data_IF_960364108539
#
_entry.id   IF_960364108539
#
_cell.length_a   1.000
_cell.length_b   1.000
_cell.length_c   1.000
_cell.angle_alpha   90.00
_cell.angle_beta   90.00
_cell.angle_gamma   90.00
#
_symmetry.space_group_name_H-M   'P 1'
#
loop_
_entity.id
_entity.type
_entity.pdbx_description
1 polymer ?
#
# COMPACT_ATOMS: atom_id res chain seq x y z
N UNK A 1 -29.58 -2.40 3.20
CA UNK A 1 -29.49 -3.10 2.23
C UNK A 1 -28.20 -3.61 2.21
N UNK A 2 -27.63 -5.14 1.99
CA UNK A 2 -26.14 -5.17 2.05
C UNK A 2 -25.73 -5.50 0.74
N UNK A 3 -24.66 -4.84 -0.01
CA UNK A 3 -24.19 -5.37 -1.26
C UNK A 3 -23.35 -5.57 -0.98
N UNK A 4 -22.75 -6.28 -2.11
CA UNK A 4 -21.69 -6.79 -2.31
C UNK A 4 -20.76 -6.88 -3.16
N UNK A 5 -19.44 -6.77 -2.38
CA UNK A 5 -18.04 -6.17 -3.57
C UNK A 5 -17.21 -7.58 -3.18
N UNK A 6 -17.25 -8.24 -4.69
CA UNK A 6 -16.43 -9.32 -4.99
C UNK A 6 -14.74 -9.05 -5.10
N UNK A 7 -13.74 -9.59 -4.07
CA UNK A 7 -12.43 -8.70 -4.00
C UNK A 7 -11.77 -10.46 -5.22
N UNK A 8 -10.93 -8.89 -5.91
CA UNK A 8 -10.46 -10.24 -7.33
C UNK A 8 -10.01 -11.47 -6.65
N UNK A 9 -10.14 -12.33 -7.66
CA UNK A 9 -9.09 -13.69 -7.45
C UNK A 9 -8.20 -13.63 -7.18
N UNK A 10 -6.99 -13.29 -8.03
CA UNK A 10 -6.05 -12.88 -7.63
C UNK A 10 -5.81 -10.98 -6.98
N UNK A 11 -5.77 -10.79 -6.29
CA UNK A 11 -5.68 -9.53 -5.51
C UNK A 11 -4.46 -9.01 -5.68
N UNK A 12 -4.21 -7.75 -6.14
CA UNK A 12 -3.64 -6.98 -6.72
C UNK A 12 -3.07 -5.68 -7.12
N UNK A 13 -2.02 -5.09 -7.10
CA UNK A 13 -2.48 -3.39 -7.56
C UNK A 13 -2.54 -3.25 -8.87
N UNK A 14 -2.65 -4.31 -10.34
CA UNK A 14 -3.63 -4.63 -11.43
C UNK A 14 -4.95 -4.56 -11.13
N UNK A 15 -5.18 -5.71 -10.46
CA UNK A 15 -6.96 -5.87 -10.07
C UNK A 15 -7.52 -4.86 -8.98
N UNK A 16 -6.56 -4.27 -8.48
CA UNK A 16 -7.34 -3.23 -7.34
C UNK A 16 -8.18 -2.01 -7.71
N UNK A 17 -8.20 -1.68 -9.25
CA UNK A 17 -9.19 -0.53 -10.04
C UNK A 17 -10.73 -1.70 -10.02
N UNK A 18 -10.26 -2.55 -10.16
CA UNK A 18 -11.99 -3.65 -10.05
C UNK A 18 -12.62 -3.36 -9.21
N UNK A 19 -11.81 -4.09 -7.79
CA UNK A 19 -12.19 -3.77 -6.91
C UNK A 19 -12.80 -2.41 -6.40
N UNK A 20 -11.87 -1.26 -6.73
CA UNK A 20 -12.31 0.49 -6.24
C UNK A 20 -13.39 0.72 -6.57
N UNK A 21 -13.63 -0.08 -8.60
CA UNK A 21 -14.78 0.00 -9.54
C UNK A 21 -16.11 -0.52 -8.78
N UNK A 22 -15.73 -1.96 -7.66
CA UNK A 22 -17.08 -2.10 -7.22
C UNK A 22 -17.17 -2.32 -5.60
N UNK A 23 -16.46 -1.75 -5.30
CA UNK A 23 -16.66 -0.33 -4.37
C UNK A 23 -17.70 0.59 -4.47
N UNK A 24 -17.22 1.69 -5.19
CA UNK A 24 -18.38 2.47 -5.64
C UNK A 24 -18.81 3.56 -4.57
N UNK A 25 -19.40 4.07 -4.14
CA UNK A 25 -19.87 4.61 -2.93
C UNK A 25 -20.04 3.69 -1.75
N UNK A 26 -18.75 3.88 -1.00
CA UNK A 26 -19.21 3.43 0.39
C UNK A 26 -20.35 3.73 1.44
N UNK A 27 -20.86 4.40 1.61
CA UNK A 27 -21.78 5.65 1.71
C UNK A 27 -23.02 5.10 2.14
N UNK A 28 -23.75 4.48 1.25
CA UNK A 28 -25.11 4.51 0.93
C UNK A 28 -25.67 3.10 1.77
N UNK A 29 -24.87 1.95 1.18
CA UNK A 29 -25.27 0.59 2.10
C UNK A 29 -24.20 -0.20 2.92
N UNK A 30 -24.49 -1.06 3.74
CA UNK A 30 -23.45 -2.31 4.53
C UNK A 30 -22.90 -2.66 3.12
N UNK A 31 -21.46 -2.97 3.01
CA UNK A 31 -20.77 -3.76 2.50
C UNK A 31 -20.48 -5.57 3.10
N UNK A 32 -20.38 -5.98 2.11
CA UNK A 32 -20.28 -7.37 2.01
C UNK A 32 -18.75 -7.40 1.57
N UNK A 33 -17.66 -7.51 1.72
CA UNK A 33 -16.31 -7.70 0.95
C UNK A 33 -16.50 -9.19 1.22
N UNK A 34 -16.10 -10.09 -0.17
CA UNK A 34 -16.38 -11.47 -0.46
C UNK A 34 -14.91 -11.64 -1.28
N UNK A 35 -14.31 -12.25 -0.53
CA UNK A 35 -13.12 -12.55 -0.42
C UNK A 35 -12.97 -14.34 -0.60
N UNK A 36 -14.27 -15.00 -0.70
CA UNK A 36 -14.28 -16.67 -0.35
C UNK A 36 -13.97 -17.36 -1.58
N UNK A 37 -14.19 -16.84 -2.82
CA UNK A 37 -13.20 -16.52 -4.63
C UNK A 37 -11.83 -16.41 -4.48
N UNK A 38 -11.27 -15.40 -3.21
CA UNK A 38 -9.50 -15.41 -3.45
C UNK A 38 -8.54 -16.16 -3.69
N UNK A 39 -8.02 -16.49 -4.55
CA UNK A 39 -7.15 -17.70 -4.61
C UNK A 39 -5.62 -17.02 -4.17
N UNK A 40 -4.89 -15.41 -4.55
CA UNK A 40 -4.06 -14.72 -4.00
C UNK A 40 -4.62 -13.87 -3.59
N UNK A 41 -3.09 -12.77 -2.57
CA UNK A 41 -3.65 -11.50 -2.60
C UNK A 41 -1.97 -11.40 -2.05
N UNK A 42 -1.70 -9.71 -2.66
CA UNK A 42 -0.38 -8.99 -2.58
C UNK A 42 -0.54 -8.37 -1.17
N UNK A 43 0.38 -7.73 -0.71
CA UNK A 43 0.51 -6.53 0.43
C UNK A 43 -0.02 -5.76 -0.05
N UNK A 44 -0.46 -5.18 -1.30
CA UNK A 44 -1.03 -4.23 -1.89
C UNK A 44 -2.37 -4.12 -1.76
N UNK A 45 -2.95 -5.63 -2.46
CA UNK A 45 -4.06 -6.28 -2.06
C UNK A 45 -4.90 -6.14 -0.75
N UNK A 46 -4.14 -6.37 0.41
CA UNK A 46 -3.95 -6.42 1.65
C UNK A 46 -4.57 -5.20 2.62
N UNK A 47 -3.48 -4.64 2.46
CA UNK A 47 -3.57 -2.91 2.94
C UNK A 47 -4.58 -2.19 2.36
N UNK A 48 -5.24 -2.37 1.11
CA UNK A 48 -6.17 -1.09 0.38
C UNK A 48 -7.38 -2.32 0.89
N UNK A 49 -7.48 -3.53 1.14
CA UNK A 49 -8.38 -4.07 1.76
C UNK A 49 -8.65 -3.38 3.18
N UNK A 50 -7.62 -3.03 3.98
CA UNK A 50 -8.06 -2.88 4.77
C UNK A 50 -8.42 -1.58 5.56
N UNK A 51 -8.26 -0.52 4.21
CA UNK A 51 -8.10 0.89 4.19
C UNK A 51 -9.70 1.05 3.51
N UNK A 52 -10.56 -0.13 2.80
CA UNK A 52 -12.07 0.08 2.52
C UNK A 52 -12.36 -0.27 3.50
N UNK A 53 -12.32 -1.42 4.45
CA UNK A 53 -12.59 -1.99 5.56
C UNK A 53 -12.59 -0.23 6.91
N UNK A 54 -11.93 0.22 6.76
CA UNK A 54 -11.45 1.09 7.61
C UNK A 54 -12.45 2.09 7.52
N UNK A 55 -12.49 2.92 6.01
CA UNK A 55 -13.60 3.65 5.62
C UNK A 55 -14.97 3.27 5.43
N UNK A 56 -15.07 2.16 5.33
CA UNK A 56 -16.36 2.12 4.92
C UNK A 56 -17.02 1.85 6.74
N UNK A 57 -16.60 1.35 7.92
CA UNK A 57 -16.79 1.33 9.31
C UNK A 57 -17.37 2.72 9.76
N UNK A 58 -16.02 3.48 9.17
CA UNK A 58 -16.09 5.02 9.71
C UNK A 58 -17.02 5.67 9.11
N UNK A 59 -17.66 5.23 7.87
CA UNK A 59 -18.45 6.63 6.91
C UNK A 59 -19.71 5.78 6.34
N UNK A 60 -19.83 4.31 6.42
CA UNK A 60 -21.02 3.53 6.32
C UNK A 60 -21.47 3.48 7.26
N UNK A 61 -23.56 3.06 7.05
CA UNK A 61 -24.24 3.50 7.80
C UNK A 61 -24.12 2.12 8.85
N UNK A 62 -22.95 0.60 8.32
CA UNK A 62 -22.65 -0.60 8.92
C UNK A 62 -21.88 -0.42 9.54
N UNK A 63 -20.97 -1.84 10.14
CA UNK A 63 -20.03 -2.10 10.07
C UNK A 63 -19.77 -3.21 8.99
N UNK A 64 -18.96 -2.85 7.84
CA UNK A 64 -18.80 -3.71 6.73
C UNK A 64 -19.02 -5.61 7.08
N UNK A 65 -18.90 -6.55 6.26
CA UNK A 65 -18.51 -7.87 6.53
C UNK A 65 -17.43 -7.97 5.68
N UNK A 66 -16.86 -9.20 5.80
CA UNK A 66 -15.74 -9.40 5.18
C UNK A 66 -15.94 -11.21 5.26
N UNK A 67 -16.06 -11.90 4.32
CA UNK A 67 -15.80 -13.41 3.80
C UNK A 67 -13.91 -14.00 4.14
N UNK A 68 -13.74 -15.14 4.83
CA UNK A 68 -12.58 -15.70 4.57
C UNK A 68 -11.99 -16.21 3.62
N UNK A 69 -11.33 -16.26 3.00
CA UNK A 69 -10.87 -17.12 1.36
C UNK A 69 -11.54 -18.26 2.24
N UNK A 70 -11.79 -19.36 1.04
CA UNK A 70 -12.18 -20.49 0.70
C UNK A 70 -11.19 -21.47 0.65
N UNK A 71 -10.06 -20.98 0.49
CA UNK A 71 -9.01 -21.75 0.30
C UNK A 71 -8.23 -21.49 1.40
N UNK A 72 -7.80 -22.49 2.25
CA UNK A 72 -7.36 -22.54 3.33
C UNK A 72 -5.50 -22.12 3.57
N UNK A 73 -4.87 -22.13 2.25
CA UNK A 73 -3.74 -21.91 2.44
C UNK A 73 -3.76 -20.68 1.89
N UNK A 74 -4.67 -19.93 1.19
CA UNK A 74 -4.70 -18.37 1.08
C UNK A 74 -5.19 -17.35 2.55
N UNK A 75 -6.25 -18.24 3.37
CA UNK A 75 -6.26 -17.62 4.38
C UNK A 75 -5.12 -18.05 5.81
N UNK A 76 -4.94 -19.24 5.68
CA UNK A 76 -3.25 -19.00 6.36
C UNK A 76 -1.94 -18.30 6.14
N UNK A 77 -2.03 -18.05 4.84
CA UNK A 77 -1.12 -17.02 4.27
C UNK A 77 -1.65 -15.53 5.00
N UNK A 78 -3.18 -15.28 4.94
CA UNK A 78 -3.62 -13.95 5.38
C UNK A 78 -3.37 -13.76 6.44
N UNK A 79 -4.01 -14.71 7.85
CA UNK A 79 -3.50 -14.82 9.09
C UNK A 79 -2.01 -14.86 9.31
N UNK A 80 -0.86 -15.01 9.00
CA UNK A 80 0.35 -14.98 8.86
C UNK A 80 0.67 -13.62 8.54
N UNK A 81 0.36 -13.24 7.41
CA UNK A 81 0.76 -11.83 7.22
C UNK A 81 0.26 -10.84 8.12
N UNK A 82 -0.51 -11.13 8.88
CA UNK A 82 -1.52 -10.06 10.36
C UNK A 82 -2.42 -9.96 9.91
N UNK A 83 -2.90 -9.58 8.68
CA UNK A 83 -4.32 -9.33 7.87
C UNK A 83 -5.02 -9.37 8.90
N UNK A 84 -5.85 -10.71 9.40
CA UNK A 84 -6.89 -10.87 10.36
C UNK A 84 -7.01 -10.14 11.71
N UNK A 85 -6.09 -9.69 12.10
CA UNK A 85 -6.03 -9.45 13.83
C UNK A 85 -6.27 -7.87 13.60
N UNK A 86 -5.92 -7.56 12.27
CA UNK A 86 -6.19 -5.71 12.20
C UNK A 86 -7.55 -5.69 11.24
N UNK A 87 -8.14 -6.78 10.42
CA UNK A 87 -9.46 -6.68 10.03
C UNK A 87 -10.31 -6.71 11.07
N UNK A 88 -10.37 -7.48 11.80
CA UNK A 88 -11.19 -8.12 13.37
C UNK A 88 -11.56 -6.44 13.84
N UNK A 89 -10.87 -5.14 13.56
CA UNK A 89 -11.62 -4.02 14.14
C UNK A 89 -12.40 -3.24 13.46
N UNK A 90 -12.21 -3.73 12.27
CA UNK A 90 -13.07 -3.04 10.76
C UNK A 90 -13.83 -3.71 9.94
N UNK A 91 -14.21 -5.02 10.18
CA UNK A 91 -14.70 -6.16 9.74
C UNK A 91 -15.60 -7.19 10.73
N UNK A 92 -17.23 -7.71 10.78
CA UNK A 92 -17.79 -8.46 11.09
C UNK A 92 -16.71 -9.89 9.69
N UNK A 93 -16.44 -10.75 10.98
CA UNK A 93 -15.77 -11.61 9.85
C UNK A 93 -16.62 -12.87 9.81
N UNK A 94 -16.88 -13.39 8.31
CA UNK A 94 -17.66 -14.32 8.06
C UNK A 94 -16.55 -15.41 7.44
N UNK A 95 -16.87 -16.72 8.44
CA UNK A 95 -15.90 -17.92 8.05
C UNK A 95 -14.83 -18.28 9.07
N UNK A 96 -14.09 -19.61 9.06
CA UNK A 96 -12.80 -19.89 9.53
C UNK A 96 -11.83 -19.55 9.66
N UNK A 97 -11.62 -18.18 10.43
CA UNK A 97 -10.03 -17.18 10.41
C UNK A 97 -9.40 -18.44 11.47
N UNK A 98 -7.75 -18.72 10.83
CA UNK A 98 -7.07 -19.59 10.89
C UNK A 98 -5.91 -18.89 12.36
N UNK A 99 -6.19 -19.99 13.34
CA UNK A 99 -4.93 -19.59 14.23
C UNK A 99 -3.57 -19.84 13.91
N UNK A 100 -3.10 -18.70 13.52
CA UNK A 100 -1.85 -18.36 13.00
C UNK A 100 -0.87 -17.58 14.08
N UNK A 101 0.10 -18.03 14.45
CA UNK A 101 1.38 -16.80 15.08
C UNK A 101 1.96 -16.28 13.72
N UNK A 102 1.81 -14.83 13.90
CA UNK A 102 2.46 -14.01 12.70
C UNK A 102 3.89 -14.72 12.69
N UNK A 103 3.93 -15.16 11.52
CA UNK A 103 5.11 -15.52 11.38
C UNK A 103 6.46 -15.36 10.90
N UNK A 104 7.28 -15.30 11.64
CA UNK A 104 8.74 -15.13 11.01
C UNK A 104 8.91 -16.04 9.62
N UNK A 105 8.46 -15.81 8.51
CA UNK A 105 8.86 -16.68 7.40
C UNK A 105 9.61 -16.54 6.47
N UNK A 106 10.36 -16.60 5.79
CA UNK A 106 11.47 -15.90 5.19
C UNK A 106 10.69 -14.66 4.25
N UNK A 107 9.68 -14.91 3.65
CA UNK A 107 8.80 -14.17 2.53
C UNK A 107 8.09 -13.18 3.04
N UNK A 108 7.78 -12.98 4.53
CA UNK A 108 7.32 -12.29 5.34
C UNK A 108 8.26 -10.81 6.04
N UNK A 109 8.71 -9.87 5.43
CA UNK A 109 9.89 -9.01 5.82
C UNK A 109 8.95 -8.22 7.26
N UNK A 110 7.60 -7.57 6.75
CA UNK A 110 7.30 -7.08 7.64
C UNK A 110 5.85 -7.49 7.58
N UNK A 111 5.19 -8.22 8.13
CA UNK A 111 3.90 -8.41 8.73
C UNK A 111 2.89 -6.74 8.43
N UNK A 112 1.23 -7.12 8.49
CA UNK A 112 0.82 -5.43 8.01
C UNK A 112 0.73 -5.04 9.34
N UNK A 113 1.66 -3.87 9.65
CA UNK A 113 1.92 -2.56 10.74
C UNK A 113 1.08 -1.82 10.69
N UNK A 114 0.11 -1.66 11.78
CA UNK A 114 -0.70 0.08 11.44
C UNK A 114 0.43 1.26 11.96
N UNK A 115 -0.32 2.02 11.21
CA UNK A 115 0.85 3.73 11.36
C UNK A 115 -0.27 4.23 11.87
N UNK A 116 -0.07 4.65 13.08
CA UNK A 116 -1.14 5.48 14.05
C UNK A 116 -0.09 6.66 13.99
N UNK A 117 0.73 6.84 14.61
CA UNK A 117 1.85 8.19 14.61
C UNK A 117 3.12 7.58 15.27
N UNK A 118 4.01 8.94 14.82
CA UNK A 118 5.70 8.52 14.94
C UNK A 118 6.48 7.45 15.27
N UNK A 119 5.69 7.02 16.79
CA UNK A 119 6.75 6.16 17.38
C UNK A 119 5.92 4.40 16.62
N UNK A 120 5.42 4.46 15.71
CA UNK A 120 4.94 3.43 14.82
C UNK A 120 5.76 3.23 13.94
N UNK A 121 6.25 4.91 13.64
CA UNK A 121 7.02 4.91 11.92
C UNK A 121 8.57 4.16 12.65
N UNK A 122 9.22 4.56 13.75
CA UNK A 122 10.54 4.22 14.07
C UNK A 122 10.86 2.52 14.37
N UNK A 123 9.39 2.01 15.14
CA UNK A 123 9.10 0.27 14.90
C UNK A 123 9.05 -0.40 13.46
N UNK A 124 8.68 0.71 12.69
CA UNK A 124 8.64 -0.06 11.30
C UNK A 124 10.04 -0.08 11.15
N UNK A 125 10.56 1.00 10.84
CA UNK A 125 11.96 1.32 10.52
C UNK A 125 13.12 -0.04 11.08
N UNK A 126 13.23 -0.08 12.49
CA UNK A 126 13.92 -1.11 12.91
C UNK A 126 13.89 -2.61 12.68
N UNK A 127 12.22 -2.52 12.59
CA UNK A 127 12.22 -4.11 12.26
C UNK A 127 12.31 -4.67 10.53
N UNK A 128 12.23 -3.44 9.79
CA UNK A 128 12.64 -3.64 8.41
C UNK A 128 14.05 -3.88 8.46
N UNK A 129 15.23 -2.85 8.99
CA UNK A 129 16.61 -2.86 9.21
C UNK A 129 17.16 -4.16 9.71
N UNK A 130 16.88 -5.11 10.80
CA UNK A 130 16.63 -6.04 11.51
C UNK A 130 16.73 -7.39 10.89
N UNK A 131 15.56 -7.29 10.01
CA UNK A 131 15.19 -8.26 8.87
C UNK A 131 15.80 -8.21 7.67
N UNK A 132 16.45 -6.71 6.92
CA UNK A 132 17.05 -6.10 5.79
C UNK A 132 17.86 -7.01 5.82
N UNK A 133 19.07 -7.25 6.54
CA UNK A 133 20.06 -7.83 6.87
C UNK A 133 20.12 -9.55 6.09
N UNK A 134 19.16 -10.06 6.77
CA UNK A 134 19.18 -11.52 6.43
C UNK A 134 18.85 -11.60 4.58
N UNK A 135 17.76 -10.69 4.33
CA UNK A 135 17.12 -11.08 2.93
C UNK A 135 17.40 -10.33 2.05
N UNK A 136 17.81 -9.05 2.39
CA UNK A 136 18.27 -8.15 1.15
C UNK A 136 19.80 -8.20 0.93
N UNK A 137 20.43 -8.61 2.21
CA UNK A 137 21.85 -9.14 1.47
C UNK A 137 21.95 -10.47 1.09
N UNK A 138 21.44 -11.27 1.81
CA UNK A 138 21.01 -13.16 2.02
C UNK A 138 20.55 -13.04 0.04
N UNK A 139 19.11 -12.47 -0.03
CA UNK A 139 18.33 -13.20 -0.95
C UNK A 139 18.18 -11.89 -2.38
N UNK A 140 18.33 -10.47 -1.61
CA UNK A 140 18.14 -9.99 -3.55
C UNK A 140 19.96 -9.68 -3.66
N UNK A 141 20.77 -9.74 -3.16
CA UNK A 141 22.21 -9.62 -3.33
C UNK A 141 22.48 -7.61 -3.37
N UNK A 142 21.35 -7.53 -2.37
CA UNK A 142 22.11 -5.49 -2.09
C UNK A 142 22.66 -5.27 -1.11
N UNK A 143 23.44 -4.28 -1.14
CA UNK A 143 24.86 -3.85 -0.57
C UNK A 143 24.19 -3.21 0.56
N UNK A 144 24.80 -2.84 1.85
CA UNK A 144 24.20 -2.49 3.24
C UNK A 144 23.86 -0.89 2.80
N UNK A 145 24.25 -0.38 2.05
CA UNK A 145 23.90 1.16 1.42
C UNK A 145 22.65 1.02 0.62
N UNK A 146 22.05 0.09 0.03
CA UNK A 146 20.60 -0.35 -0.19
C UNK A 146 19.63 -0.65 0.83
N UNK A 147 19.77 -1.07 2.27
CA UNK A 147 19.01 -1.14 2.95
C UNK A 147 18.59 0.01 3.54
N UNK A 148 19.90 0.80 3.64
CA UNK A 148 19.19 2.18 4.62
C UNK A 148 18.15 2.79 3.69
N UNK A 149 18.33 2.65 2.19
CA UNK A 149 17.22 3.29 1.60
C UNK A 149 16.56 3.19 1.45
N UNK A 150 16.25 2.08 1.59
CA UNK A 150 14.69 1.10 1.96
C UNK A 150 14.11 1.64 2.71
N UNK A 151 15.09 1.63 4.17
CA UNK A 151 14.31 2.00 5.62
C UNK A 151 14.35 3.32 4.88
N UNK A 152 14.54 4.66 4.60
CA UNK A 152 14.01 6.08 4.47
C UNK A 152 13.10 5.68 4.19
N UNK A 153 12.92 5.34 2.28
CA UNK A 153 11.74 5.83 1.91
C UNK A 153 10.50 4.76 2.32
N UNK A 154 10.61 3.59 3.19
CA UNK A 154 9.52 3.26 4.18
C UNK A 154 9.26 4.57 5.16
N UNK A 155 10.13 4.60 5.39
CA UNK A 155 9.79 6.17 6.77
C UNK A 155 8.98 7.50 6.32
N UNK A 156 9.63 7.73 5.05
CA UNK A 156 8.87 8.97 4.24
C UNK A 156 7.60 8.68 3.63
N UNK A 157 6.97 7.37 3.62
CA UNK A 157 5.89 6.83 3.16
C UNK A 157 4.94 6.47 4.01
N UNK A 158 5.94 6.14 5.52
CA UNK A 158 5.07 6.37 6.90
C UNK A 158 4.31 7.07 7.77
N UNK A 159 5.34 8.11 7.68
CA UNK A 159 5.65 9.31 7.84
C UNK A 159 4.38 10.35 7.00
N UNK A 160 3.76 10.03 5.75
CA UNK A 160 2.96 10.41 5.15
C UNK A 160 1.78 10.28 5.31
N UNK A 161 1.30 9.27 6.13
CA UNK A 161 0.20 9.15 6.83
C UNK A 161 -0.09 9.50 7.96
N UNK A 162 0.85 9.71 9.06
CA UNK A 162 0.82 10.56 9.83
C UNK A 162 0.95 11.78 9.90
N UNK A 163 1.01 12.41 9.13
CA UNK A 163 1.02 13.91 8.68
C UNK A 163 -0.64 14.03 7.85
N UNK A 164 -0.43 13.35 6.90
CA UNK A 164 -1.57 13.93 5.12
C UNK A 164 -3.10 12.71 5.71
N UNK A 165 -2.42 12.22 6.15
CA UNK A 165 -4.06 11.19 6.14
C UNK A 165 -4.75 11.78 6.87
N UNK A 166 -4.90 12.52 8.01
CA UNK A 166 -5.68 12.64 8.63
C UNK A 166 -6.88 11.46 9.75
N UNK A 167 -5.82 9.87 9.56
CA UNK A 167 -6.50 8.70 10.10
C UNK A 167 -4.98 7.86 9.99
N UNK A 168 -5.46 6.92 10.65
CA UNK A 168 -4.71 5.87 10.75
C UNK A 168 -4.28 5.02 9.22
N UNK A 169 -3.41 4.43 9.03
CA UNK A 169 -3.30 3.58 7.86
C UNK A 169 -2.07 2.48 8.56
N UNK A 170 -1.81 1.90 6.90
CA UNK A 170 -1.37 0.25 7.16
C UNK A 170 -0.28 -0.10 6.32
N UNK A 171 1.35 -0.35 6.55
CA UNK A 171 2.41 -0.47 5.94
C UNK A 171 2.58 -2.66 5.94
N UNK A 172 2.97 -3.08 4.55
CA UNK A 172 3.28 -4.46 4.62
C UNK A 172 4.64 -4.54 4.19
N UNK A 173 5.82 -5.29 4.26
CA UNK A 173 6.97 -6.05 3.21
C UNK A 173 6.92 -7.25 2.89
N UNK A 174 7.20 -7.50 1.72
CA UNK A 174 6.85 -9.18 1.65
C UNK A 174 8.23 -9.57 0.29
N UNK A 175 8.50 -10.89 0.80
CA UNK A 175 9.59 -10.79 -0.72
C UNK A 175 9.26 -12.04 -1.14
N UNK A 176 9.12 -12.00 -2.62
CA UNK A 176 8.48 -13.31 -3.23
C UNK A 176 9.35 -13.89 -4.52
N UNK A 177 9.35 -14.88 -5.13
CA UNK A 177 9.91 -15.15 -6.66
C UNK A 177 8.91 -14.36 -7.81
N UNK A 178 9.05 -13.94 -8.07
CA UNK A 178 8.23 -13.16 -9.51
C UNK A 178 8.96 -14.41 -10.42
N UNK A 179 7.55 -15.65 -10.83
CA UNK A 179 8.17 -16.95 -12.13
C UNK A 179 7.36 -16.06 -13.03
N UNK A 180 6.61 -15.65 -12.86
CA UNK A 180 5.92 -15.42 -14.63
C UNK A 180 6.53 -13.50 -15.40
N UNK A 181 6.75 -12.84 -14.50
CA UNK A 181 7.08 -11.57 -14.99
C UNK A 181 7.93 -11.25 -15.02
N UNK A 182 9.27 -11.24 -13.49
CA UNK A 182 10.68 -11.03 -14.08
C UNK A 182 11.94 -12.29 -14.12
N UNK A 183 11.08 -13.32 -13.63
CA UNK A 183 11.94 -14.60 -13.22
C UNK A 183 13.08 -14.28 -12.16
N UNK A 184 12.39 -13.62 -11.33
CA UNK A 184 13.32 -13.73 -10.01
C UNK A 184 12.62 -12.99 -8.57
N UNK A 185 13.61 -13.05 -7.94
CA UNK A 185 13.04 -12.39 -6.11
C UNK A 185 12.57 -10.83 -6.49
N UNK A 186 11.44 -10.38 -5.60
CA UNK A 186 11.06 -8.53 -5.46
C UNK A 186 10.80 -8.76 -4.16
N UNK A 187 11.17 -7.57 -3.56
CA UNK A 187 10.65 -7.08 -2.29
C UNK A 187 9.61 -6.16 -3.02
N UNK A 188 8.13 -6.21 -2.51
CA UNK A 188 7.28 -6.00 -2.03
C UNK A 188 6.51 -5.08 -1.11
N UNK A 189 6.66 -3.41 -0.58
CA UNK A 189 6.33 -3.09 0.04
C UNK A 189 5.05 -2.08 -0.40
N UNK A 190 4.05 -2.00 0.21
CA UNK A 190 2.56 -1.59 0.17
C UNK A 190 2.11 -1.09 1.35
N UNK A 191 2.07 0.23 1.36
CA UNK A 191 1.39 1.06 2.05
C UNK A 191 0.14 1.92 1.92
N UNK A 192 -0.60 1.95 2.70
CA UNK A 192 -2.49 2.52 2.53
C UNK A 192 -2.85 3.22 3.56
N UNK A 193 -3.74 4.29 3.53
CA UNK A 193 -4.73 4.76 4.32
C UNK A 193 -5.91 5.05 4.12
N UNK A 194 -6.87 5.31 4.84
CA UNK A 194 -8.19 5.86 4.49
C UNK A 194 -8.46 6.89 4.46
N UNK A 195 -7.59 8.05 4.56
CA UNK A 195 -7.86 9.65 4.66
C UNK A 195 -7.93 10.35 4.08
N UNK A 196 -8.09 11.36 3.85
CA UNK A 196 -8.26 12.53 2.79
C UNK A 196 -7.60 12.86 1.31
N UNK A 197 -6.38 11.94 1.39
CA UNK A 197 -5.62 11.56 -0.06
C UNK A 197 -4.87 13.17 -0.28
N UNK A 198 -4.22 13.22 -1.52
CA UNK A 198 -2.81 13.89 -2.03
C UNK A 198 -3.74 15.55 -2.14
N UNK A 199 -4.76 15.36 -3.05
CA UNK A 199 -5.42 16.10 -3.33
C UNK A 199 -5.67 17.32 -2.24
N UNK A 200 -6.90 16.75 -1.31
CA UNK A 200 -7.56 17.59 -0.26
C UNK A 200 -6.13 17.89 0.84
N UNK A 201 -4.99 16.86 0.88
CA UNK A 201 -3.78 17.22 1.57
C UNK A 201 -2.95 18.64 1.22
N UNK A 202 -2.92 18.71 0.00
CA UNK A 202 -1.61 19.54 -0.62
C UNK A 202 -2.84 21.10 -1.48
N UNK A 203 -3.97 20.95 -0.70
CA UNK A 203 -5.05 21.88 -1.19
C UNK A 203 -4.29 23.54 -0.99
N UNK A 204 -4.45 23.29 0.39
CA UNK A 204 -3.93 24.95 1.11
C UNK A 204 -2.54 25.66 0.81
N UNK A 205 -1.79 24.51 0.05
CA UNK A 205 -0.22 25.18 -0.38
C UNK A 205 0.00 24.65 -1.63
N UNK A 206 -0.74 24.35 -2.63
CA UNK A 206 -0.97 24.07 -3.98
C UNK A 206 -1.84 24.51 -4.96
N UNK A 207 -3.08 24.58 -4.23
CA UNK A 207 -4.51 24.50 -5.35
C UNK A 207 -4.15 26.05 -6.07
N UNK A 208 -3.88 27.45 -5.32
CA UNK A 208 -3.08 28.42 -6.22
C UNK A 208 -2.35 28.51 -7.43
N UNK A 209 -0.99 27.61 -7.17
CA UNK A 209 -0.87 27.29 -8.14
C UNK A 209 -0.76 26.53 -9.23
N UNK A 210 -2.03 26.07 -9.24
CA UNK A 210 -2.44 25.23 -10.49
C UNK A 210 -4.11 25.94 -10.57
N UNK A 211 -4.27 26.26 -10.15
CA UNK A 211 -5.96 27.33 -10.08
C UNK A 211 -6.78 26.09 -10.68
N UNK A 212 -7.51 26.42 -11.98
CA UNK A 212 -8.55 25.57 -12.44
C UNK A 212 -7.80 24.17 -12.71
N UNK A 213 -6.41 24.10 -12.53
CA UNK A 213 -6.25 22.62 -12.98
C UNK A 213 -5.83 21.76 -11.97
N UNK A 214 -6.32 22.06 -10.34
CA UNK A 214 -6.10 21.40 -9.70
C UNK A 214 -7.20 20.21 -9.31
N UNK A 215 -6.32 18.89 -10.08
CA UNK A 215 -7.27 17.84 -9.89
C UNK A 215 -6.33 16.78 -8.83
N UNK A 216 -6.53 15.69 -8.74
CA UNK A 216 -6.34 14.66 -8.05
C UNK A 216 -4.69 14.20 -9.30
N UNK A 217 -4.61 14.24 -10.25
CA UNK A 217 -3.57 13.84 -10.68
C UNK A 217 -2.03 15.10 -10.68
N UNK A 218 -2.87 16.22 -10.92
CA UNK A 218 -1.75 17.54 -10.46
C UNK A 218 -0.90 17.23 -9.12
N UNK A 219 -1.88 17.32 -8.24
CA UNK A 219 -1.86 16.94 -7.11
C UNK A 219 -0.63 15.84 -6.83
N UNK A 220 -1.05 14.42 -7.40
CA UNK A 220 0.45 13.76 -7.15
C UNK A 220 1.55 13.82 -8.48
N UNK A 221 1.58 14.89 -8.93
CA UNK A 221 2.49 15.28 -9.91
C UNK A 221 3.45 16.15 -9.09
N UNK A 222 2.19 17.21 -8.18
CA UNK A 222 3.25 18.12 -7.22
C UNK A 222 3.61 17.09 -5.83
N UNK A 223 2.86 16.33 -5.27
CA UNK A 223 4.07 15.59 -4.49
C UNK A 223 5.13 14.96 -4.71
N UNK A 224 5.28 14.15 -5.73
CA UNK A 224 6.47 13.16 -6.66
C UNK A 224 7.83 14.34 -7.59
N UNK A 225 7.22 15.18 -7.92
CA UNK A 225 8.17 15.88 -8.32
C UNK A 225 8.81 17.54 -8.33
N UNK A 226 7.63 17.91 -7.31
CA UNK A 226 8.29 18.98 -6.69
C UNK A 226 8.64 19.32 -5.13
N UNK A 227 8.68 18.07 -4.71
CA UNK A 227 8.61 17.76 -3.36
C UNK A 227 7.93 18.63 -2.20
N UNK A 228 6.42 18.94 -2.72
CA UNK A 228 5.31 19.42 -2.01
C UNK A 228 5.23 18.58 -0.97
N UNK A 229 5.61 19.02 -0.03
CA UNK A 229 5.19 18.50 1.56
C UNK A 229 4.99 20.45 2.17
N UNK A 230 3.61 20.31 2.80
CA UNK A 230 2.92 21.01 4.08
C UNK A 230 3.86 21.44 4.73
N UNK A 231 5.02 20.71 5.68
CA UNK A 231 5.83 21.35 6.27
C UNK A 231 7.32 21.05 5.43
N UNK A 232 7.53 22.37 5.29
CA UNK A 232 9.38 22.51 4.73
C UNK A 232 10.05 22.68 5.65
N UNK A 233 11.03 21.30 6.16
CA UNK A 233 12.19 20.99 7.33
C UNK A 233 13.34 21.03 6.43
N UNK A 234 14.29 21.96 6.56
CA UNK A 234 15.74 21.18 5.47
C UNK A 234 16.51 20.59 6.06
N UNK A 235 16.57 19.38 6.82
CA UNK A 235 16.55 18.16 7.32
C UNK A 235 15.74 16.95 7.23
N UNK A 236 14.67 17.31 6.74
CA UNK A 236 13.42 16.27 6.46
C UNK A 236 14.00 15.58 4.73
N UNK A 237 13.93 14.40 4.63
CA UNK A 237 13.93 13.70 3.46
C UNK A 237 12.75 14.43 2.33
N UNK A 238 13.35 14.08 1.20
CA UNK A 238 13.09 14.44 -0.30
C UNK A 238 11.36 14.21 -0.47
N UNK A 239 10.85 13.66 0.58
CA UNK A 239 8.99 13.28 0.05
C UNK A 239 9.42 11.82 -0.96
N UNK A 240 8.14 11.93 -1.62
CA UNK A 240 7.97 11.07 -2.40
C UNK A 240 9.12 11.24 -3.91
N UNK A 241 9.72 12.19 -3.90
CA UNK A 241 10.96 12.80 -4.65
C UNK A 241 11.87 11.96 -4.01
N UNK A 242 12.55 11.63 -3.04
CA UNK A 242 13.39 11.04 -2.36
C UNK A 242 12.75 9.54 -2.63
N UNK A 243 12.18 8.97 -2.57
CA UNK A 243 11.46 7.69 -2.57
C UNK A 243 12.13 7.11 -4.40
N UNK A 244 11.59 7.99 -4.78
CA UNK A 244 11.78 7.59 -6.80
C UNK A 244 13.17 7.68 -7.03
N UNK A 245 14.10 8.93 -6.82
CA UNK A 245 14.87 8.89 -6.61
C UNK A 245 16.03 7.42 -6.31
N UNK A 246 15.71 7.03 -5.32
CA UNK A 246 15.85 6.04 -4.59
C UNK A 246 15.71 4.39 -5.46
N UNK A 247 14.53 4.10 -5.58
CA UNK A 247 14.09 3.34 -6.40
C UNK A 247 14.53 2.90 -8.12
N UNK A 248 14.75 4.49 -8.66
CA UNK A 248 15.50 4.60 -9.77
C UNK A 248 16.56 4.28 -9.96
N UNK A 249 17.77 3.71 -9.10
CA UNK A 249 18.82 3.54 -8.69
C UNK A 249 18.56 1.76 -8.72
N UNK A 250 17.92 1.10 -8.31
CA UNK A 250 17.89 -0.34 -8.04
C UNK A 250 16.41 -1.09 -9.42
N UNK A 251 16.29 0.40 -10.15
CA UNK A 251 15.47 -0.41 -11.34
C UNK A 251 13.80 -0.80 -11.13
N UNK A 252 14.03 -0.06 -9.70
CA UNK A 252 12.27 -0.18 -8.49
C UNK A 252 11.51 0.71 -9.44
N UNK A 253 9.70 -0.15 -9.18
CA UNK A 253 8.81 0.54 -9.04
C UNK A 253 8.54 1.38 -8.13
N UNK A 254 7.89 2.41 -8.63
CA UNK A 254 6.79 3.54 -7.59
C UNK A 254 5.24 3.51 -8.13
N UNK A 255 4.21 3.35 -7.49
CA UNK A 255 3.07 3.54 -7.52
C UNK A 255 2.64 4.24 -6.22
N UNK A 256 1.27 5.34 -6.69
CA UNK A 256 1.01 6.38 -5.83
C UNK A 256 -0.38 6.77 -6.46
N UNK A 257 -1.70 5.67 -6.18
CA UNK A 257 -2.81 6.28 -6.00
C UNK A 257 -3.61 7.25 -5.26
N UNK A 258 -3.99 7.87 -5.48
CA UNK A 258 -5.06 8.95 -4.51
C UNK A 258 -6.39 9.36 -5.33
N UNK A 259 -7.48 9.57 -4.59
CA UNK A 259 -8.59 10.33 -5.52
C UNK A 259 -9.02 8.96 -6.61
N UNK A 260 -9.15 9.99 -8.02
CA UNK A 260 -9.23 9.32 -9.22
C UNK A 260 -8.39 9.47 -9.94
N UNK A 261 -6.92 9.83 -9.53
CA UNK A 261 -6.00 8.77 -10.38
C UNK A 261 -4.39 8.32 -9.85
N UNK A 262 -3.79 7.89 -10.39
CA UNK A 262 -2.72 7.25 -10.06
C UNK A 262 -1.54 7.66 -11.08
N UNK A 263 -0.16 7.81 -10.59
CA UNK A 263 1.17 7.87 -11.04
C UNK A 263 2.09 7.25 -10.30
N UNK A 264 3.05 6.81 -11.53
CA UNK A 264 4.58 5.19 -11.16
C UNK A 264 5.07 6.03 -12.31
N UNK A 265 6.25 5.52 -11.79
CA UNK A 265 7.70 5.35 -12.32
C UNK A 265 7.70 4.19 -12.44
N UNK A 266 7.70 4.00 -13.95
CA UNK A 266 7.85 2.56 -14.51
C UNK A 266 9.11 2.16 -14.88
N UNK A 267 9.81 0.89 -14.77
CA UNK A 267 10.99 0.54 -14.74
C UNK A 267 10.72 -0.01 -16.12
N UNK A 268 11.67 -0.44 -16.75
CA UNK A 268 11.93 -1.46 -18.08
C UNK A 268 11.02 -2.63 -18.20
N UNK A 269 10.67 -3.51 -17.31
CA UNK A 269 10.21 -4.69 -17.04
C UNK A 269 8.72 -4.80 -16.46
N UNK A 270 8.22 -3.43 -16.34
CA UNK A 270 6.51 -3.29 -16.08
C UNK A 270 6.02 -2.27 -17.26
N UNK A 271 4.67 -2.74 -17.74
CA UNK A 271 4.02 -2.50 -18.74
C UNK A 271 3.06 -1.19 -18.51
N UNK A 272 2.96 -0.83 -17.39
CA UNK A 272 2.32 -0.06 -16.21
C UNK A 272 2.27 1.81 -17.17
N UNK A 273 0.91 2.10 -16.74
CA UNK A 273 0.97 3.12 -17.24
C UNK A 273 1.76 4.25 -16.16
N UNK A 274 2.59 5.22 -16.76
CA UNK A 274 2.96 6.35 -15.77
C UNK A 274 2.25 7.22 -14.84
N UNK A 275 0.91 7.43 -16.05
CA UNK A 275 -0.26 8.62 -15.26
C UNK A 275 -1.51 7.49 -16.10
N UNK A 276 -2.59 7.50 -15.10
CA UNK A 276 -4.13 7.25 -15.14
C UNK A 276 -5.01 8.39 -14.50
N UNK A 277 -5.82 8.34 -15.49
CA UNK A 277 -6.82 9.33 -14.72
C UNK A 277 -8.13 8.76 -14.78
N UNK A 278 -9.22 9.54 -14.05
CA UNK A 278 -10.46 8.98 -14.44
C UNK A 278 -10.92 7.74 -13.78
N UNK A 279 -9.99 7.36 -12.90
CA UNK A 279 -9.85 6.27 -11.85
C UNK A 279 -11.69 6.11 -11.25
N UNK A 280 -12.10 5.43 -10.79
CA UNK A 280 -12.66 5.31 -9.86
C UNK A 280 -12.66 5.73 -8.27
N UNK A 281 -12.91 6.96 -7.75
CA UNK A 281 -12.37 7.36 -6.29
C UNK A 281 -12.55 6.19 -5.29
N UNK A 282 -11.32 6.64 -4.50
CA UNK A 282 -10.70 5.41 -3.29
C UNK A 282 -10.22 6.16 -2.61
N UNK A 283 -10.89 6.06 -1.16
CA UNK A 283 -10.17 6.80 -0.01
C UNK A 283 -8.54 6.67 -0.15
N UNK A 284 -8.86 7.94 0.69
CA UNK A 284 -6.82 7.87 1.29
C UNK A 284 -5.65 8.30 0.02
N UNK A 285 -5.10 7.58 0.43
CA UNK A 285 -3.83 6.93 -0.58
C UNK A 285 -3.23 5.41 -0.53
N UNK A 286 -3.02 4.78 -1.86
CA UNK A 286 -2.16 3.78 -1.72
C UNK A 286 -0.36 3.96 -2.42
N UNK A 287 0.42 3.64 -1.68
CA UNK A 287 1.59 3.85 -1.98
C UNK A 287 2.53 2.22 -2.59
N UNK A 288 2.93 2.10 -3.76
CA UNK A 288 3.42 0.74 -4.32
C UNK A 288 4.98 0.65 -4.44
N UNK A 289 5.64 0.31 -3.23
CA UNK A 289 7.16 0.45 -4.08
C UNK A 289 7.40 -1.72 -4.23
N UNK A 290 7.90 -1.54 -5.39
CA UNK A 290 8.64 -3.12 -5.61
C UNK A 290 10.20 -2.51 -6.11
N UNK A 291 10.73 -3.45 -5.59
CA UNK A 291 12.76 -3.30 -5.72
C UNK A 291 12.82 -5.17 -5.95
N UNK A 292 13.10 -5.36 -7.68
CA UNK A 292 13.85 -6.59 -7.77
C UNK A 292 15.37 -6.43 -7.20
N UNK A 293 15.42 -8.43 -7.29
CA UNK A 293 16.83 -8.78 -6.76
C UNK A 293 17.76 -8.39 -8.10
N UNK A 294 18.57 -8.19 -8.00
CA UNK A 294 20.01 -8.07 -8.81
C UNK A 294 20.21 -8.87 -9.47
N UNK A 295 20.44 -8.66 -10.88
CA UNK A 295 21.04 -9.87 -11.76
C UNK A 295 22.10 -10.48 -10.93
N UNK A 296 22.69 -11.54 -10.85
CA UNK A 296 23.86 -12.27 -10.72
C UNK A 296 24.91 -11.55 -12.06
N UNK A 297 25.53 -10.99 -11.86
CA UNK A 297 26.72 -10.58 -12.92
C UNK A 297 27.75 -11.66 -13.47
#
# INVERSE_FOLDING_TARGET
MTRVVNVPSHFDARSFEQFAKACGDMTDDRLLFDAHATQWASPFGLVGLLAAGQWAAEHGPERPLLTVPGDRDVAHYWGRAGFFAHAADWYELHGKVPRVTPATSSDVLLAITPVRGTDDVHGVVESVQERSAAILSGELGLEATATMGFAMALSEACQNIVEHAGTSGWVAVQAYHWRRRLGRRVVVIAVADAGIGFRRSLEATQASRFGDRWSDATALEAALFQGASRFRDPGRGQGLGGIARYLNRWSGKLAVRSGAARISIVPSWDDDQPLTEGLTPFPGSQVLMIVPAQEAQ
#
